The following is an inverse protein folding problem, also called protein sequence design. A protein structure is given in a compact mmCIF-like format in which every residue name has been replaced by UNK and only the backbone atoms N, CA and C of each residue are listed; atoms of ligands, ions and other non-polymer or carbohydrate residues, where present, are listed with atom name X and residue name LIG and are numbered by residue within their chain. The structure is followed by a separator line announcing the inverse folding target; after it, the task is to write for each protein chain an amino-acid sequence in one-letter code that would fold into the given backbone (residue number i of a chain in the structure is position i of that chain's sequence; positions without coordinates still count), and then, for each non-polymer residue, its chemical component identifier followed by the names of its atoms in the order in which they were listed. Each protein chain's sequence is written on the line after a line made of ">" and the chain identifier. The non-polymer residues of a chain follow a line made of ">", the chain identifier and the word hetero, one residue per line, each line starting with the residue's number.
data_IF_670498790857
#
_entry.id   IF_670498790857
#
_cell.length_a   1.000
_cell.length_b   1.000
_cell.length_c   1.000
_cell.angle_alpha   90.00
_cell.angle_beta   90.00
_cell.angle_gamma   90.00
#
_symmetry.space_group_name_H-M   'P 1'
#
loop_
_entity.id
_entity.type
_entity.pdbx_description
1 polymer ?
#
# COMPACT_ATOMS: atom_id res chain seq x y z
N UNK A 1 -44.15 42.51 -63.49
CA UNK A 1 -42.82 42.42 -62.85
C UNK A 1 -43.20 41.56 -61.66
N UNK A 2 -42.44 40.64 -61.81
CA UNK A 2 -43.22 39.10 -61.07
C UNK A 2 -42.39 39.38 -59.85
N UNK A 3 -41.92 39.74 -58.43
CA UNK A 3 -41.03 39.33 -57.58
C UNK A 3 -41.12 38.16 -57.01
N UNK A 4 -39.75 37.38 -57.39
CA UNK A 4 -39.29 35.82 -56.27
C UNK A 4 -39.08 36.15 -54.80
N UNK A 5 -39.74 35.41 -54.34
CA UNK A 5 -39.46 35.43 -52.67
C UNK A 5 -38.48 33.99 -52.51
N UNK A 6 -37.47 34.41 -52.13
CA UNK A 6 -35.92 32.81 -51.99
C UNK A 6 -36.66 32.65 -50.60
N UNK A 7 -36.74 31.31 -50.50
CA UNK A 7 -37.61 30.98 -48.58
C UNK A 7 -36.07 30.54 -48.88
N UNK A 8 -35.25 30.78 -47.58
CA UNK A 8 -34.39 30.63 -47.21
C UNK A 8 -34.78 29.16 -45.92
N UNK A 9 -34.66 28.41 -46.57
CA UNK A 9 -34.57 27.19 -45.33
C UNK A 9 -33.45 27.44 -44.10
N UNK A 10 -33.54 27.73 -43.00
CA UNK A 10 -32.25 27.72 -41.90
C UNK A 10 -32.76 26.18 -41.25
N UNK A 11 -31.56 25.36 -41.92
CA UNK A 11 -31.83 24.20 -40.91
C UNK A 11 -30.41 23.85 -39.91
N UNK A 12 -31.37 24.63 -38.67
CA UNK A 12 -30.73 24.08 -37.11
C UNK A 12 -30.27 22.34 -36.95
N UNK A 13 -28.59 22.49 -37.30
CA UNK A 13 -27.99 21.33 -36.96
C UNK A 13 -27.86 21.20 -35.44
N UNK A 14 -28.95 21.28 -34.66
CA UNK A 14 -28.51 20.38 -32.75
C UNK A 14 -27.44 19.72 -32.71
N UNK A 15 -26.40 19.91 -32.18
CA UNK A 15 -25.29 19.65 -32.21
C UNK A 15 -25.46 18.70 -30.78
N UNK A 16 -25.93 17.39 -30.57
CA UNK A 16 -26.01 17.05 -29.25
C UNK A 16 -24.55 17.06 -28.90
N UNK A 17 -23.85 17.27 -27.84
CA UNK A 17 -22.80 17.42 -27.21
C UNK A 17 -22.80 16.36 -25.97
N UNK A 18 -22.53 14.79 -26.72
CA UNK A 18 -22.50 13.96 -25.71
C UNK A 18 -21.11 13.96 -24.62
N UNK A 19 -21.44 14.77 -23.53
CA UNK A 19 -20.65 14.79 -22.86
C UNK A 19 -20.12 13.56 -22.11
N UNK A 20 -19.23 12.81 -22.50
CA UNK A 20 -18.37 11.61 -21.76
C UNK A 20 -18.26 12.23 -20.51
N UNK A 21 -18.97 11.86 -19.38
CA UNK A 21 -18.62 12.33 -18.10
C UNK A 21 -17.88 10.99 -17.67
N UNK A 22 -16.29 11.33 -17.98
CA UNK A 22 -15.20 10.80 -17.71
C UNK A 22 -15.29 10.49 -16.00
N UNK A 23 -15.83 10.00 -15.47
CA UNK A 23 -15.65 9.61 -14.08
C UNK A 23 -14.18 9.71 -13.65
N UNK A 24 -13.42 10.20 -13.36
CA UNK A 24 -11.98 10.44 -12.81
C UNK A 24 -11.86 9.01 -12.30
N UNK A 25 -11.00 8.35 -12.92
CA UNK A 25 -10.17 6.88 -12.34
C UNK A 25 -9.93 6.98 -10.60
N UNK A 26 -10.64 6.05 -10.09
CA UNK A 26 -11.25 5.57 -8.72
C UNK A 26 -9.35 5.31 -8.28
N UNK A 27 -8.77 6.00 -7.55
CA UNK A 27 -7.25 5.96 -7.25
C UNK A 27 -7.52 4.36 -6.86
N UNK A 28 -6.87 3.25 -7.10
CA UNK A 28 -7.04 2.05 -6.60
C UNK A 28 -6.14 2.34 -4.87
N UNK A 29 -6.48 2.17 -4.02
CA UNK A 29 -6.34 2.29 -2.48
C UNK A 29 -6.04 0.66 -1.88
N UNK A 30 -5.39 0.27 -1.58
CA UNK A 30 -4.81 -0.75 -0.82
C UNK A 30 -6.29 -1.07 0.01
N UNK A 31 -6.56 -0.01 0.69
CA UNK A 31 -7.68 -0.26 1.66
C UNK A 31 -8.70 -1.07 0.72
N UNK A 32 -8.41 -1.53 -0.75
CA UNK A 32 -9.89 -2.32 -1.43
C UNK A 32 -9.28 -4.19 -0.66
N UNK A 33 -8.12 -4.21 -0.53
CA UNK A 33 -7.79 -5.05 0.03
C UNK A 33 -7.81 -5.84 1.28
N UNK A 34 -8.24 -4.84 2.16
CA UNK A 34 -8.62 -5.19 3.77
C UNK A 34 -9.45 -6.44 3.71
N UNK A 35 -9.35 -7.01 5.38
CA UNK A 35 -9.83 -7.97 5.41
C UNK A 35 -9.03 -9.42 4.26
N UNK A 36 -8.02 -8.86 3.30
CA UNK A 36 -7.61 -10.54 2.88
C UNK A 36 -7.00 -11.39 3.66
N UNK A 37 -6.56 -12.50 3.26
CA UNK A 37 -6.16 -13.38 4.00
C UNK A 37 -4.57 -13.56 3.46
N UNK A 38 -4.01 -14.64 3.55
CA UNK A 38 -2.40 -14.74 3.28
C UNK A 38 -2.29 -15.29 2.26
N UNK A 39 -3.09 -16.09 1.88
CA UNK A 39 -3.32 -17.28 1.18
C UNK A 39 -3.67 -16.12 -0.22
N UNK A 40 -4.35 -15.46 0.01
CA UNK A 40 -4.83 -14.43 -1.18
C UNK A 40 -3.69 -13.80 -1.61
N UNK A 41 -2.68 -14.64 -2.96
CA UNK A 41 -1.74 -13.99 -3.55
C UNK A 41 -1.74 -12.64 -4.24
N UNK A 42 -3.12 -12.30 -4.85
CA UNK A 42 -3.37 -11.56 -5.55
C UNK A 42 -3.67 -10.36 -4.93
N UNK A 43 -4.35 -10.16 -3.46
CA UNK A 43 -4.58 -9.05 -2.58
C UNK A 43 -3.84 -8.88 -1.85
N UNK A 44 -2.45 -9.66 -1.27
CA UNK A 44 -1.08 -9.73 -0.87
C UNK A 44 -0.12 -8.73 -1.53
N UNK A 45 0.10 -9.47 -2.96
CA UNK A 45 0.78 -8.77 -3.64
C UNK A 45 0.31 -6.94 -4.17
N UNK A 46 -1.21 -6.92 -4.29
CA UNK A 46 -1.60 -5.54 -4.30
C UNK A 46 -1.37 -4.53 -3.18
N UNK A 47 -1.41 -5.45 -1.82
CA UNK A 47 -0.90 -4.48 -0.75
C UNK A 47 0.65 -4.11 -0.88
N UNK A 48 1.60 -4.92 -1.03
CA UNK A 48 2.53 -5.15 -1.03
C UNK A 48 3.65 -4.36 -2.06
N UNK A 49 2.92 -3.98 -3.04
CA UNK A 49 3.60 -3.77 -4.32
C UNK A 49 3.98 -2.08 -4.51
N UNK A 50 3.19 -1.16 -3.63
CA UNK A 50 2.88 0.26 -3.63
C UNK A 50 3.58 0.73 -2.00
N UNK A 51 3.93 -0.16 -1.06
CA UNK A 51 4.74 0.13 -0.10
C UNK A 51 6.26 0.60 -0.17
N UNK A 52 6.95 1.36 0.08
CA UNK A 52 8.11 1.96 0.39
C UNK A 52 9.25 0.90 0.20
N UNK A 53 10.42 0.82 -0.99
CA UNK A 53 11.34 -0.16 -0.81
C UNK A 53 12.50 1.09 0.06
N UNK A 54 13.64 0.19 0.44
CA UNK A 54 14.77 0.63 1.01
C UNK A 54 15.47 1.22 -0.47
N UNK A 55 16.00 2.31 -0.53
CA UNK A 55 17.04 3.01 -1.63
C UNK A 55 17.76 2.11 -1.92
N UNK A 56 18.16 1.51 -3.17
CA UNK A 56 19.10 0.88 -3.38
C UNK A 56 18.60 -0.85 -3.29
N UNK A 57 17.84 -1.10 -3.05
CA UNK A 57 17.15 -2.23 -3.01
C UNK A 57 15.63 -2.29 -3.81
N UNK A 58 15.44 -3.94 -4.35
CA UNK A 58 14.07 -3.90 -5.09
C UNK A 58 13.67 -5.19 -4.24
N UNK A 59 12.26 -5.04 -4.18
CA UNK A 59 11.14 -5.86 -3.63
C UNK A 59 11.65 -7.32 -5.16
N UNK A 60 12.54 -8.44 -5.30
CA UNK A 60 12.67 -9.26 -5.35
C UNK A 60 11.95 -10.83 -5.55
N UNK A 61 10.99 -10.45 -4.08
CA UNK A 61 10.25 -11.94 -4.04
C UNK A 61 8.88 -11.96 -2.85
N UNK A 62 8.00 -12.59 -3.12
CA UNK A 62 7.25 -12.97 -1.83
C UNK A 62 6.98 -14.13 -1.87
N UNK A 63 6.96 -14.35 -0.10
CA UNK A 63 6.57 -15.63 -0.32
C UNK A 63 5.11 -15.71 1.13
N UNK A 64 4.28 -16.62 1.02
CA UNK A 64 2.75 -16.60 1.94
C UNK A 64 3.28 -18.14 2.61
N UNK A 65 3.67 -17.86 3.81
CA UNK A 65 3.87 -18.96 4.84
C UNK A 65 2.13 -19.52 5.45
N UNK A 66 1.57 -20.15 4.32
CA UNK A 66 -0.14 -21.04 4.70
C UNK A 66 0.37 -21.91 5.38
N UNK A 67 1.23 -23.17 5.04
CA UNK A 67 0.86 -24.39 5.91
C UNK A 67 0.76 -24.52 7.31
N UNK A 68 1.27 -23.83 8.09
CA UNK A 68 1.21 -24.15 9.59
C UNK A 68 1.06 -22.92 10.17
N UNK A 69 -0.15 -22.69 11.24
CA UNK A 69 0.31 -21.39 11.88
C UNK A 69 1.56 -21.25 13.15
N UNK A 70 1.61 -19.73 13.23
CA UNK A 70 1.08 -18.58 12.98
C UNK A 70 1.76 -18.49 11.75
N UNK A 71 0.33 -18.01 10.53
CA UNK A 71 0.96 -17.75 9.16
C UNK A 71 1.44 -16.32 8.78
N UNK A 72 2.31 -15.98 8.02
CA UNK A 72 2.85 -15.07 7.73
C UNK A 72 3.55 -15.01 6.15
N UNK A 73 4.17 -13.61 6.50
CA UNK A 73 4.53 -13.50 4.84
C UNK A 73 5.99 -12.29 4.93
N UNK A 74 6.73 -12.97 3.63
CA UNK A 74 8.44 -12.89 3.79
C UNK A 74 8.26 -11.95 2.26
N UNK A 75 9.19 -10.55 2.53
CA UNK A 75 9.41 -10.06 1.38
C UNK A 75 10.93 -10.52 1.56
N UNK A 76 11.10 -10.32 0.14
CA UNK A 76 12.72 -10.84 -0.33
C UNK A 76 13.25 -9.13 -1.45
N UNK A 77 14.52 -9.03 -0.76
CA UNK A 77 15.02 -7.49 -1.40
C UNK A 77 15.99 -7.72 -2.43
N UNK A 78 16.44 -7.68 -3.15
CA UNK A 78 17.67 -7.50 -3.69
C UNK A 78 18.63 -6.34 -3.79
N UNK A 79 19.92 -6.39 -4.26
CA UNK A 79 20.06 -4.86 -4.71
C UNK A 79 19.72 -4.37 -6.06
N UNK A 80 19.72 -3.07 -6.24
CA UNK A 80 19.74 -2.42 -7.77
C UNK A 80 21.03 -1.67 -7.78
N UNK A 81 21.45 -2.41 -9.07
CA UNK A 81 23.05 -2.09 -9.13
C UNK A 81 23.33 -0.69 -9.46
N UNK A 82 22.03 0.15 -9.69
CA UNK A 82 22.29 1.06 -10.55
C UNK A 82 22.08 2.29 -9.29
N UNK A 83 22.04 2.27 -7.81
CA UNK A 83 22.25 3.11 -6.86
C UNK A 83 23.27 2.49 -6.11
N UNK A 84 24.34 3.41 -5.51
CA UNK A 84 24.96 2.97 -4.22
C UNK A 84 24.15 3.46 -3.17
N UNK A 85 24.40 2.22 -2.19
CA UNK A 85 23.73 1.99 -1.28
C UNK A 85 23.98 2.95 -0.66
N UNK A 86 22.97 3.84 0.75
CA UNK A 86 22.60 4.94 1.43
C UNK A 86 22.52 4.07 2.80
N UNK A 87 23.13 4.67 4.01
CA UNK A 87 22.86 4.62 5.25
C UNK A 87 21.29 4.19 5.54
N UNK A 88 20.37 3.21 5.58
CA UNK A 88 19.40 2.73 5.50
C UNK A 88 19.13 2.35 7.04
N UNK A 89 17.77 3.31 7.32
CA UNK A 89 17.04 2.69 8.89
C UNK A 89 15.72 1.89 7.88
N UNK A 90 16.45 0.46 7.66
CA UNK A 90 15.23 -0.66 7.71
C UNK A 90 14.72 -1.04 8.62
N UNK A 91 15.15 -0.55 9.83
CA UNK A 91 13.61 -0.78 11.43
C UNK A 91 12.67 -0.13 11.18
N UNK A 92 13.13 0.98 10.84
CA UNK A 92 11.48 1.96 10.60
C UNK A 92 10.67 1.80 9.59
N UNK A 93 11.43 1.26 8.24
CA UNK A 93 10.77 0.99 7.44
C UNK A 93 9.96 -0.26 6.97
N UNK A 94 10.84 -1.77 8.21
CA UNK A 94 10.01 -2.57 8.54
C UNK A 94 8.81 -2.80 9.43
N UNK A 95 9.21 -1.39 10.23
CA UNK A 95 7.96 -1.12 11.16
C UNK A 95 6.68 -0.36 10.68
N UNK A 96 7.02 0.33 9.28
CA UNK A 96 5.77 0.86 8.60
C UNK A 96 5.35 0.15 8.07
N UNK A 97 5.86 -0.73 6.86
CA UNK A 97 5.14 -1.61 5.95
C UNK A 97 4.73 -2.67 6.90
N UNK A 98 5.01 -3.35 7.53
CA UNK A 98 4.69 -4.62 8.85
C UNK A 98 3.14 -3.92 9.47
N UNK A 99 3.47 -2.67 9.79
CA UNK A 99 1.99 -2.53 10.71
C UNK A 99 0.77 -1.82 9.39
N UNK A 100 1.23 -2.05 8.32
CA UNK A 100 0.43 -1.62 7.47
C UNK A 100 -0.08 -2.82 6.52
N UNK A 101 0.81 -3.76 5.90
CA UNK A 101 0.29 -5.38 5.81
C UNK A 101 -0.46 -6.26 6.48
N UNK A 102 0.20 -5.93 8.43
CA UNK A 102 -0.76 -6.89 9.63
C UNK A 102 -2.31 -5.91 9.74
N UNK A 103 -2.47 -4.57 9.33
CA UNK A 103 -3.67 -4.00 9.32
C UNK A 103 -4.68 -4.57 8.20
N UNK A 104 -4.51 -4.76 7.27
CA UNK A 104 -4.75 -5.66 5.98
C UNK A 104 -5.01 -6.98 5.57
N UNK A 105 -3.63 -7.48 5.94
CA UNK A 105 -4.27 -9.06 5.80
C UNK A 105 -4.50 -9.62 7.17
N UNK A 106 -5.97 -10.00 7.80
CA UNK A 106 -6.63 -10.58 8.59
C UNK A 106 -5.77 -10.96 9.67
N UNK A 107 -5.13 -12.70 8.75
CA UNK A 107 -4.62 -13.66 9.63
C UNK A 107 -3.00 -14.30 8.97
N UNK A 108 -2.68 -12.71 8.93
CA UNK A 108 -1.32 -13.08 9.13
C UNK A 108 -0.69 -12.33 10.34
N UNK A 109 -0.06 -13.25 10.90
CA UNK A 109 0.58 -13.29 12.38
C UNK A 109 1.90 -12.03 12.51
N UNK A 110 2.50 -12.31 11.53
CA UNK A 110 4.09 -11.98 11.55
C UNK A 110 4.12 -11.53 9.51
N UNK A 111 5.04 -10.36 9.64
CA UNK A 111 5.82 -10.23 8.42
C UNK A 111 7.29 -10.70 8.64
N UNK A 112 7.66 -10.50 7.53
CA UNK A 112 9.82 -10.60 7.67
C UNK A 112 10.43 -10.07 6.43
N UNK A 113 11.12 -8.99 6.17
CA UNK A 113 11.58 -8.41 5.54
C UNK A 113 13.79 -9.21 5.23
N UNK A 114 13.67 -9.41 4.22
CA UNK A 114 14.86 -10.33 3.94
C UNK A 114 15.32 -9.01 3.57
N UNK A 115 16.29 -7.77 3.75
CA UNK A 115 16.90 -7.16 2.83
C UNK A 115 18.41 -7.57 2.67
N UNK A 116 19.07 -6.54 2.11
CA UNK A 116 20.68 -7.35 1.35
C UNK A 116 21.27 -7.71 2.62
N UNK A 117 21.13 -6.62 3.70
CA UNK A 117 21.99 -6.66 5.02
C UNK A 117 21.76 -6.92 6.13
N UNK A 118 20.17 -6.99 5.96
CA UNK A 118 19.74 -7.11 7.73
C UNK A 118 18.15 -7.78 6.96
N UNK A 119 18.34 -8.58 8.08
CA UNK A 119 16.82 -9.26 8.36
C UNK A 119 15.58 -8.90 8.89
N UNK A 120 15.12 -8.52 9.15
CA UNK A 120 13.88 -7.55 9.79
C UNK A 120 12.36 -8.90 9.96
N UNK A 121 11.81 -9.17 11.20
CA UNK A 121 10.88 -9.79 11.46
C UNK A 121 9.61 -8.87 12.82
N UNK A 122 8.58 -8.87 12.50
CA UNK A 122 7.68 -7.84 13.11
C UNK A 122 6.52 -8.93 13.36
N UNK A 123 5.98 -8.97 14.35
CA UNK A 123 4.58 -9.86 14.59
C UNK A 123 3.78 -8.76 14.87
N UNK A 124 2.36 -9.33 14.46
CA UNK A 124 1.06 -8.92 15.26
C UNK A 124 0.93 -8.21 16.53
N UNK A 125 1.64 -9.26 17.57
CA UNK A 125 1.38 -9.02 18.92
C UNK A 125 2.57 -7.82 19.41
N UNK A 126 3.55 -7.83 19.07
CA UNK A 126 4.56 -6.81 19.18
C UNK A 126 4.13 -5.33 18.52
N UNK A 127 3.60 -5.44 17.61
CA UNK A 127 2.71 -3.99 17.07
C UNK A 127 1.48 -3.66 17.85
N UNK A 128 0.98 -4.62 17.98
CA UNK A 128 -0.68 -4.56 19.01
C UNK A 128 -0.18 -4.13 20.84
N UNK A 129 0.92 -4.27 21.11
CA UNK A 129 1.29 -4.18 22.26
C UNK A 129 2.46 -2.67 22.24
N UNK A 130 2.91 -2.31 21.51
CA UNK A 130 3.36 -0.98 20.44
C UNK A 130 2.58 0.38 20.76
N UNK A 131 1.54 0.32 19.67
CA UNK A 131 0.40 1.16 19.56
C UNK A 131 -0.72 0.98 20.29
N UNK A 132 -1.02 -0.17 21.34
CA UNK A 132 -2.10 -0.08 21.97
C UNK A 132 -3.12 0.56 22.01
N UNK A 133 -3.09 -0.57 20.41
CA UNK A 133 -3.94 -0.47 19.44
C UNK A 133 -4.44 -0.94 18.27
N UNK A 134 -5.28 -1.96 18.31
CA UNK A 134 -5.65 -3.04 17.25
C UNK A 134 -5.57 -2.12 15.71
N UNK A 135 -4.47 -2.61 14.81
CA UNK A 135 -4.62 -1.77 13.83
C UNK A 135 -5.34 -2.10 12.56
N UNK A 136 -6.18 -3.07 12.75
CA UNK A 136 -7.69 -3.46 11.83
C UNK A 136 -8.69 -2.70 12.38
N UNK A 137 -8.54 -1.61 13.39
CA UNK A 137 -10.14 -0.88 13.38
C UNK A 137 -9.96 0.40 12.43
N UNK A 138 -8.80 0.63 12.35
CA UNK A 138 -8.84 1.90 10.69
C UNK A 138 -9.26 1.25 9.84
N UNK A 139 -10.70 2.66 9.22
CA UNK A 139 -11.01 2.29 8.13
C UNK A 139 -10.87 2.79 6.84
N UNK A 140 -10.16 4.17 6.84
CA UNK A 140 -9.30 4.54 5.86
C UNK A 140 -8.03 4.53 5.84
N UNK A 141 -7.20 4.69 4.50
CA UNK A 141 -5.97 4.49 4.63
C UNK A 141 -4.87 5.13 4.97
N UNK A 142 -5.40 6.68 4.69
CA UNK A 142 -5.03 8.23 5.13
C UNK A 142 -4.61 8.15 6.37
N UNK A 143 -6.07 7.56 7.46
CA UNK A 143 -5.49 8.02 8.76
C UNK A 143 -5.09 7.11 9.49
N UNK A 144 -4.60 5.66 8.51
CA UNK A 144 -3.83 4.58 9.23
C UNK A 144 -2.39 4.66 9.09
N UNK A 145 -2.30 5.51 7.95
CA UNK A 145 -0.72 5.97 7.24
C UNK A 145 -0.39 6.77 8.33
N UNK A 146 -1.16 7.85 8.76
CA UNK A 146 -0.94 9.30 9.77
C UNK A 146 -1.00 8.95 10.76
N UNK A 147 -1.17 7.40 11.68
CA UNK A 147 -1.21 6.84 12.76
C UNK A 147 0.00 6.14 12.79
N UNK A 148 0.34 5.42 12.07
CA UNK A 148 1.77 4.90 12.59
C UNK A 148 2.97 6.18 11.97
N UNK A 149 2.63 6.85 11.11
CA UNK A 149 3.86 7.81 11.38
C UNK A 149 4.27 8.62 12.08
N UNK A 150 3.06 9.25 13.35
CA UNK A 150 2.88 9.56 14.05
C UNK A 150 4.03 9.12 15.21
N UNK A 151 3.57 7.41 15.40
CA UNK A 151 4.49 6.66 16.54
C UNK A 151 5.72 6.39 15.68
N UNK A 152 6.17 6.30 14.67
CA UNK A 152 7.53 6.68 14.15
C UNK A 152 8.31 7.57 14.29
N UNK A 153 8.34 8.92 14.50
CA UNK A 153 8.76 10.66 14.75
C UNK A 153 9.48 10.33 15.89
N UNK A 154 8.85 9.15 17.00
CA UNK A 154 9.51 9.11 18.28
C UNK A 154 10.59 7.63 18.33
N UNK A 155 12.24 8.43 17.67
CA UNK A 155 13.01 7.33 17.62
C UNK A 155 13.76 5.84 18.58
N UNK A 156 13.35 6.97 20.04
CA UNK A 156 13.62 5.95 20.93
C UNK A 156 12.52 4.91 21.28
N UNK A 157 11.67 5.19 20.98
CA UNK A 157 10.43 3.93 21.02
C UNK A 157 10.83 3.08 19.90
N UNK A 158 10.79 3.68 18.64
CA UNK A 158 11.26 2.50 17.88
C UNK A 158 12.18 1.92 17.70
N UNK A 159 13.39 2.25 18.44
CA UNK A 159 14.71 1.92 19.26
C UNK A 159 14.30 0.67 19.88
N UNK A 160 13.66 0.70 21.04
CA UNK A 160 13.14 -0.01 22.06
C UNK A 160 12.29 -1.14 21.72
N UNK A 161 11.20 -0.65 20.67
CA UNK A 161 10.41 -2.04 19.75
C UNK A 161 11.62 -3.05 19.35
N UNK A 162 12.55 -3.05 19.18
CA UNK A 162 13.82 -3.87 18.32
C UNK A 162 14.57 -4.67 19.84
N UNK A 163 14.55 -4.36 20.76
CA UNK A 163 15.54 -4.47 22.02
C UNK A 163 15.38 -5.48 22.66
N UNK A 164 13.74 -5.61 22.95
CA UNK A 164 12.78 -6.87 23.41
C UNK A 164 12.49 -7.89 22.71
#
# INVERSE_FOLDING_TARGET
>A
MKKKSILILSFTALLSLYGCTSTPPKEETIFEYKDSYVGDSGAVGNITRPLAEPEGENMGGLELKTTEEPYGIILNYSPDDSIENSELDYRELALYNASIILALVKNAEWVQFNFVEEEVKVSRDELQDWFVKDLRDFSEEEELRSFIQEHLEDEEKVEQFFRD
#
